data_IF_021122147456
#
_entry.id   IF_021122147456
#
_cell.length_a   1.000
_cell.length_b   1.000
_cell.length_c   1.000
_cell.angle_alpha   90.00
_cell.angle_beta   90.00
_cell.angle_gamma   90.00
#
_symmetry.space_group_name_H-M   'P 1'
#
loop_
_entity.id
_entity.type
_entity.pdbx_description
1 polymer ?
#
# COMPACT_ATOMS: atom_id res chain seq x y z
N UNK A 1 35.77 -14.28 -4.86
CA UNK A 1 36.29 -13.44 -5.78
C UNK A 1 35.40 -12.05 -6.28
N UNK A 2 36.54 -11.58 -6.98
CA UNK A 2 36.06 -9.26 -7.40
C UNK A 2 36.01 -10.31 -8.86
N UNK A 3 34.54 -10.27 -8.75
CA UNK A 3 34.06 -9.46 -10.69
C UNK A 3 34.85 -8.25 -11.43
N UNK A 4 36.14 -8.69 -11.77
CA UNK A 4 37.37 -7.57 -12.59
C UNK A 4 36.82 -8.19 -14.01
N UNK A 5 35.36 -7.62 -14.34
CA UNK A 5 35.15 -7.07 -15.80
C UNK A 5 35.82 -6.71 -16.38
N UNK A 6 35.99 -6.36 -17.70
CA UNK A 6 36.44 -4.62 -18.24
C UNK A 6 34.91 -4.13 -18.79
N UNK A 7 34.50 -3.74 -17.70
CA UNK A 7 33.28 -2.49 -17.50
C UNK A 7 34.05 -1.80 -18.19
N UNK A 8 35.06 -0.72 -18.48
CA UNK A 8 34.85 0.01 -19.48
C UNK A 8 34.67 0.10 -20.71
N UNK A 9 36.04 -1.37 -21.32
CA UNK A 9 35.47 -1.70 -22.87
C UNK A 9 34.31 -1.88 -23.15
N UNK A 10 33.01 -2.68 -22.15
CA UNK A 10 31.86 -3.00 -22.54
C UNK A 10 31.15 -1.49 -22.81
N UNK A 11 31.07 -0.26 -21.96
CA UNK A 11 30.05 0.64 -21.90
C UNK A 11 31.37 1.58 -22.58
N UNK A 12 32.10 1.20 -23.35
CA UNK A 12 32.51 2.21 -24.72
C UNK A 12 31.92 1.37 -25.81
N UNK A 13 31.15 0.51 -25.96
CA UNK A 13 30.94 -0.39 -26.62
C UNK A 13 29.40 0.12 -26.64
N UNK A 14 28.86 0.65 -25.91
CA UNK A 14 27.53 0.69 -25.71
C UNK A 14 26.74 0.05 -24.79
N UNK A 15 27.55 -1.19 -23.78
CA UNK A 15 26.66 -2.02 -23.22
C UNK A 15 26.42 -1.67 -21.66
N UNK A 16 25.45 -1.54 -20.90
CA UNK A 16 25.71 -1.14 -19.71
C UNK A 16 25.44 -2.90 -18.50
N UNK A 17 26.30 -2.98 -18.51
CA UNK A 17 26.69 -4.24 -17.45
C UNK A 17 26.49 -4.34 -16.39
N UNK A 18 25.57 -5.46 -15.23
CA UNK A 18 25.37 -5.37 -14.24
C UNK A 18 26.31 -6.31 -14.10
N UNK A 19 26.82 -6.40 -12.38
CA UNK A 19 27.28 -7.02 -12.04
C UNK A 19 26.13 -8.43 -11.27
N UNK A 20 26.54 -10.54 -11.02
CA UNK A 20 25.09 -10.76 -10.34
C UNK A 20 26.13 -11.91 -9.35
N UNK A 21 25.97 -11.96 -8.75
CA UNK A 21 26.54 -13.36 -8.13
C UNK A 21 25.81 -14.57 -7.89
N UNK A 22 26.15 -15.76 -8.77
CA UNK A 22 25.53 -17.02 -8.67
C UNK A 22 24.66 -17.77 -7.88
N UNK A 23 25.36 -17.33 -6.54
CA UNK A 23 24.56 -18.01 -5.19
C UNK A 23 23.09 -17.04 -4.95
N UNK A 24 22.75 -16.33 -6.43
CA UNK A 24 21.28 -15.79 -5.94
C UNK A 24 20.18 -16.18 -7.17
N UNK A 25 21.18 -16.55 -8.56
CA UNK A 25 20.32 -17.23 -9.50
C UNK A 25 19.08 -18.24 -9.29
N UNK A 26 18.97 -18.79 -8.16
CA UNK A 26 17.82 -19.72 -7.42
C UNK A 26 18.09 -21.10 -8.25
N UNK A 27 19.58 -21.55 -8.40
CA UNK A 27 19.71 -22.92 -8.54
C UNK A 27 20.74 -23.38 -7.16
N UNK A 28 20.92 -24.61 -7.17
CA UNK A 28 21.60 -25.42 -6.67
C UNK A 28 22.81 -24.61 -5.85
N UNK A 29 23.03 -24.18 -4.22
CA UNK A 29 23.71 -23.77 -3.70
C UNK A 29 24.11 -24.33 -2.52
N UNK A 30 25.60 -24.01 -1.74
CA UNK A 30 25.91 -24.79 -0.45
C UNK A 30 25.67 -23.18 0.60
N UNK A 31 24.92 -22.10 0.26
CA UNK A 31 25.23 -21.20 1.37
C UNK A 31 26.21 -20.17 0.77
N UNK A 32 26.69 -19.64 2.30
CA UNK A 32 26.18 -19.70 3.63
C UNK A 32 24.83 -19.21 3.32
N UNK A 33 24.22 -19.61 4.72
CA UNK A 33 22.68 -19.19 4.79
C UNK A 33 22.44 -18.66 5.97
N UNK A 34 21.98 -17.96 7.05
CA UNK A 34 21.73 -17.21 8.06
C UNK A 34 20.27 -17.26 8.03
N UNK A 35 19.38 -18.51 9.02
CA UNK A 35 18.06 -18.24 9.27
C UNK A 35 17.92 -17.22 11.00
N UNK A 36 17.05 -16.50 10.84
CA UNK A 36 16.73 -16.28 12.48
C UNK A 36 15.21 -16.08 12.42
N UNK A 37 14.58 -17.25 13.59
CA UNK A 37 13.27 -17.20 13.99
C UNK A 37 12.87 -16.94 15.58
N UNK A 38 11.90 -16.35 15.44
CA UNK A 38 10.89 -16.29 16.39
C UNK A 38 9.58 -17.08 16.75
N UNK A 39 9.38 -18.02 17.82
CA UNK A 39 8.75 -18.29 17.71
C UNK A 39 7.49 -18.25 18.85
N UNK A 40 6.46 -17.72 18.74
CA UNK A 40 5.50 -17.47 19.91
C UNK A 40 4.50 -18.86 19.89
N UNK A 41 3.98 -18.91 21.25
CA UNK A 41 3.43 -20.03 21.55
C UNK A 41 2.18 -18.87 22.15
N UNK A 42 0.84 -18.73 21.21
CA UNK A 42 -0.09 -17.89 21.67
C UNK A 42 -0.60 -18.11 23.09
N UNK A 43 -0.95 -19.95 23.33
CA UNK A 43 -1.65 -20.00 24.17
C UNK A 43 -1.14 -19.70 25.59
N UNK A 44 0.12 -19.47 25.34
CA UNK A 44 1.13 -18.95 26.82
C UNK A 44 1.66 -17.38 26.97
N UNK A 45 1.82 -17.12 25.59
CA UNK A 45 2.17 -15.46 25.51
C UNK A 45 1.25 -14.89 26.16
N UNK A 46 2.03 -13.93 27.02
CA UNK A 46 0.61 -12.97 28.31
C UNK A 46 0.84 -11.37 27.57
N UNK A 47 2.01 -11.02 25.92
CA UNK A 47 1.66 -10.09 25.55
C UNK A 47 1.34 -10.33 24.08
N UNK A 48 1.32 -8.80 23.57
CA UNK A 48 0.10 -8.82 22.33
C UNK A 48 1.30 -8.93 21.31
N UNK A 49 0.65 -9.53 20.01
CA UNK A 49 1.59 -9.37 18.76
C UNK A 49 0.63 -8.28 17.97
N UNK A 50 0.57 -7.51 17.34
CA UNK A 50 0.30 -6.70 16.20
C UNK A 50 1.51 -6.11 15.11
N UNK A 51 0.58 -5.35 13.91
CA UNK A 51 1.13 -5.40 12.93
C UNK A 51 1.39 -3.39 13.67
N UNK A 52 2.47 -2.62 12.60
CA UNK A 52 2.32 -1.62 12.85
C UNK A 52 2.56 -0.41 11.62
N UNK A 53 2.57 0.24 11.11
CA UNK A 53 2.93 1.68 10.21
C UNK A 53 4.59 1.96 10.50
N UNK A 54 5.04 2.71 9.79
CA UNK A 54 6.04 3.57 9.89
C UNK A 54 5.96 4.91 10.21
N UNK A 55 6.12 5.06 11.03
CA UNK A 55 5.73 6.28 12.14
C UNK A 55 4.35 6.78 12.67
N UNK A 56 3.73 5.51 12.50
CA UNK A 56 2.25 5.72 12.33
C UNK A 56 1.37 6.56 11.46
N UNK A 57 2.20 6.17 10.30
CA UNK A 57 1.42 6.38 8.71
C UNK A 57 1.59 5.47 7.70
N UNK A 58 0.94 5.94 6.55
CA UNK A 58 1.10 5.08 5.78
C UNK A 58 1.87 5.93 4.47
N UNK A 59 2.22 6.98 4.53
CA UNK A 59 3.67 7.82 3.84
C UNK A 59 4.60 7.77 4.76
N UNK A 60 5.25 6.95 4.16
CA UNK A 60 7.16 7.14 5.15
C UNK A 60 7.09 5.88 5.23
N UNK A 61 8.95 5.63 5.41
CA UNK A 61 9.16 4.26 5.43
C UNK A 61 9.94 4.37 7.04
N UNK A 62 9.82 3.05 7.31
CA UNK A 62 11.09 3.26 8.81
C UNK A 62 10.90 1.68 9.04
N UNK A 63 12.64 1.84 9.51
CA UNK A 63 13.30 0.44 9.67
C UNK A 63 12.59 -0.51 10.84
N UNK A 64 12.41 -2.01 10.76
CA UNK A 64 12.22 -2.66 11.53
C UNK A 64 12.61 -2.32 13.02
N UNK A 65 13.90 -2.29 13.14
CA UNK A 65 14.76 -1.74 14.56
C UNK A 65 13.98 -0.36 15.03
N UNK A 66 13.84 0.67 14.33
CA UNK A 66 13.35 1.86 14.92
C UNK A 66 11.75 1.67 15.55
N UNK A 67 11.00 0.59 14.50
CA UNK A 67 9.41 0.65 14.90
C UNK A 67 9.63 -0.52 16.21
N UNK A 68 11.05 -1.28 16.14
CA UNK A 68 10.94 -2.06 17.80
C UNK A 68 11.02 -1.34 18.54
N UNK A 69 12.42 -0.79 18.46
CA UNK A 69 12.38 0.34 19.40
C UNK A 69 11.15 1.62 20.17
N UNK A 70 10.82 2.43 19.07
CA UNK A 70 9.43 3.17 19.05
C UNK A 70 8.50 2.65 20.26
N UNK A 71 8.28 1.19 19.47
CA UNK A 71 7.23 0.12 20.54
C UNK A 71 7.46 -0.50 21.55
N UNK A 72 8.70 -0.44 21.85
CA UNK A 72 9.32 -1.16 23.16
C UNK A 72 9.07 -2.45 22.32
N UNK A 73 8.79 -3.59 21.28
CA UNK A 73 8.71 -4.55 20.96
C UNK A 73 10.06 -5.42 21.51
N UNK A 74 9.15 -6.59 22.20
CA UNK A 74 10.48 -7.56 22.88
C UNK A 74 11.13 -8.06 21.73
N UNK A 75 10.80 -8.33 20.30
CA UNK A 75 11.11 -8.67 18.77
C UNK A 75 10.19 -7.68 18.03
N UNK A 76 10.69 -8.03 16.51
CA UNK A 76 10.03 -7.48 15.50
C UNK A 76 10.78 -8.17 13.76
N UNK A 77 9.52 -7.82 12.52
CA UNK A 77 10.41 -8.61 11.74
C UNK A 77 9.94 -7.43 10.52
N UNK A 78 10.13 -7.25 9.45
CA UNK A 78 9.36 -6.68 8.10
C UNK A 78 8.02 -7.12 8.26
N UNK A 79 7.12 -6.81 7.58
CA UNK A 79 6.03 -6.75 7.53
C UNK A 79 5.41 -7.19 5.70
N UNK A 80 4.40 -7.14 5.82
CA UNK A 80 3.62 -7.35 4.24
C UNK A 80 4.55 -6.60 3.25
N UNK A 81 3.83 -6.48 2.01
CA UNK A 81 4.67 -5.50 0.94
C UNK A 81 4.21 -4.57 0.68
N UNK A 82 4.62 -3.19 0.51
CA UNK A 82 4.55 -1.70 0.28
C UNK A 82 5.00 -1.09 -0.84
N UNK A 83 4.82 -0.18 -1.17
CA UNK A 83 5.51 0.87 -2.22
C UNK A 83 6.33 1.55 -1.48
N UNK A 84 7.81 1.12 -2.56
CA UNK A 84 9.19 1.48 -1.69
C UNK A 84 9.84 3.02 -2.40
N UNK A 85 9.07 3.08 -4.00
CA UNK A 85 9.43 4.31 -4.72
C UNK A 85 8.41 4.90 -5.23
N UNK A 86 8.50 5.95 -5.33
CA UNK A 86 7.57 7.17 -5.70
C UNK A 86 6.83 6.92 -7.14
N UNK A 87 7.37 5.73 -7.94
CA UNK A 87 7.20 5.46 -9.28
C UNK A 87 6.41 4.42 -9.32
N UNK A 88 5.97 3.66 -8.19
CA UNK A 88 4.87 3.05 -7.79
C UNK A 88 3.87 3.82 -6.95
N UNK A 89 3.46 5.28 -6.61
CA UNK A 89 2.70 5.90 -5.76
C UNK A 89 3.81 6.14 -4.61
N UNK A 90 2.86 6.23 -3.12
CA UNK A 90 3.61 7.05 -2.03
C UNK A 90 4.61 6.04 -1.19
N UNK A 91 5.24 6.15 -1.22
CA UNK A 91 6.69 5.57 -0.64
C UNK A 91 6.26 5.09 1.39
N UNK A 92 5.80 3.72 1.16
CA UNK A 92 5.19 3.27 2.71
C UNK A 92 3.61 2.48 2.36
N UNK A 93 3.29 3.16 1.71
CA UNK A 93 1.96 2.39 1.11
C UNK A 93 1.88 0.98 1.22
N UNK A 94 1.09 0.19 1.59
CA UNK A 94 0.66 -1.28 2.09
C UNK A 94 0.22 -1.69 0.83
N UNK A 95 1.24 -2.49 -0.17
CA UNK A 95 0.29 -3.07 -1.57
C UNK A 95 -0.69 -4.30 -0.99
N UNK A 96 -1.43 -4.22 -0.30
CA UNK A 96 -2.60 -5.56 -0.14
C UNK A 96 -3.02 -5.32 1.64
N UNK A 97 -4.02 -6.27 1.75
CA UNK A 97 -4.93 -5.61 3.16
C UNK A 97 -3.77 -6.08 4.33
N UNK A 98 -4.61 -4.40 5.19
CA UNK A 98 -3.27 -3.92 6.17
C UNK A 98 -4.70 -3.24 7.38
N UNK A 99 -4.82 -4.19 8.58
CA UNK A 99 -5.41 -3.90 9.45
C UNK A 99 -4.89 -3.74 10.56
N UNK A 100 -4.58 -2.32 11.04
CA UNK A 100 -3.99 -1.88 12.32
C UNK A 100 -4.59 -1.58 13.42
N UNK A 101 -4.50 -1.66 14.30
CA UNK A 101 -5.34 -1.68 15.58
C UNK A 101 -6.71 -2.17 15.67
N UNK A 102 -7.30 -2.49 14.88
CA UNK A 102 -8.40 -3.09 14.08
C UNK A 102 -9.03 -2.34 13.18
N UNK A 103 -8.42 -1.59 12.37
CA UNK A 103 -8.92 -0.47 11.48
C UNK A 103 -8.21 -0.89 10.21
N UNK A 104 -8.96 -0.70 9.37
CA UNK A 104 -8.61 -1.42 8.06
C UNK A 104 -7.62 0.12 7.66
N UNK A 105 -6.75 0.08 6.91
CA UNK A 105 -5.75 1.20 6.34
C UNK A 105 -5.52 1.00 4.89
N UNK A 106 -5.81 -0.37 4.40
CA UNK A 106 -5.17 -0.12 3.16
C UNK A 106 -6.20 -1.76 2.28
N UNK A 107 -6.58 -2.12 1.64
CA UNK A 107 -7.60 -2.67 1.13
C UNK A 107 -6.69 -3.87 0.80
N UNK A 108 -7.78 -5.45 0.21
CA UNK A 108 -7.08 -6.16 -0.44
C UNK A 108 -6.68 -5.99 -2.07
N UNK A 109 -5.83 -6.47 -2.18
CA UNK A 109 -5.26 -6.84 -3.23
C UNK A 109 -6.15 -8.22 -3.75
N UNK A 110 -7.02 -8.38 -4.25
CA UNK A 110 -7.38 -9.73 -4.21
C UNK A 110 -6.24 -11.22 -4.30
N UNK A 111 -6.25 -12.20 -3.36
CA UNK A 111 -5.64 -13.43 -3.69
C UNK A 111 -4.33 -13.64 -2.87
N UNK A 112 -3.65 -12.95 -2.26
CA UNK A 112 -2.67 -12.99 -1.48
C UNK A 112 -3.48 -13.70 -0.12
N UNK A 113 -1.99 -14.45 0.33
CA UNK A 113 -2.16 -14.85 1.92
C UNK A 113 -2.30 -14.15 2.89
N UNK A 114 -3.03 -13.78 3.69
CA UNK A 114 -2.64 -12.64 4.82
C UNK A 114 -3.06 -13.48 6.24
N UNK A 115 -1.91 -12.64 7.52
CA UNK A 115 -2.17 -13.28 8.55
C UNK A 115 -2.32 -12.51 9.81
N UNK A 116 -3.20 -13.25 10.39
CA UNK A 116 -4.17 -11.92 11.67
C UNK A 116 -4.51 -13.71 12.79
N UNK A 117 -3.37 -13.94 13.20
CA UNK A 117 -2.89 -14.69 14.13
C UNK A 117 -3.31 -16.11 13.60
N UNK A 118 -3.74 -16.63 12.62
CA UNK A 118 -3.68 -17.51 11.45
C UNK A 118 -3.44 -17.17 9.90
N UNK A 119 -3.53 -18.63 9.12
CA UNK A 119 -2.76 -17.61 8.38
C UNK A 119 -4.59 -17.85 6.99
N UNK A 120 -5.16 -16.75 6.33
CA UNK A 120 -6.16 -16.63 5.87
C UNK A 120 -6.14 -16.68 4.27
N UNK A 121 -6.75 -17.25 3.30
CA UNK A 121 -6.66 -16.55 2.04
C UNK A 121 -7.74 -16.17 1.58
N UNK A 122 -7.61 -15.62 -0.01
CA UNK A 122 -8.40 -15.33 -0.04
C UNK A 122 -9.43 -14.30 0.30
N UNK A 123 -8.54 -13.09 0.77
CA UNK A 123 -9.06 -11.92 1.61
C UNK A 123 -9.39 -10.82 0.99
N UNK A 124 -10.85 -10.53 1.18
CA UNK A 124 -11.39 -9.54 0.23
C UNK A 124 -11.73 -8.42 0.84
N UNK A 125 -11.87 -6.98 1.04
CA UNK A 125 -12.07 -6.39 0.85
C UNK A 125 -13.49 -5.22 0.46
N UNK A 126 -14.45 -4.67 0.90
CA UNK A 126 -15.29 -4.38 0.10
C UNK A 126 -15.82 -2.61 0.99
N UNK A 127 -14.90 -1.72 0.28
CA UNK A 127 -15.23 -0.33 0.87
C UNK A 127 -16.17 0.59 -0.10
N UNK A 128 -17.54 1.03 0.31
CA UNK A 128 -18.27 1.89 0.09
C UNK A 128 -18.79 2.86 0.82
N UNK A 129 -18.94 3.81 -0.72
CA UNK A 129 -19.52 5.41 -0.02
C UNK A 129 -20.71 5.68 0.09
N UNK A 130 -21.63 5.75 1.17
CA UNK A 130 -23.25 6.11 1.16
C UNK A 130 -23.25 7.88 1.20
N UNK A 131 -23.93 7.77 -0.19
CA UNK A 131 -24.31 9.01 0.17
C UNK A 131 -26.02 9.47 0.34
N UNK A 132 -26.72 10.00 1.10
CA UNK A 132 -27.77 9.96 1.26
C UNK A 132 -28.46 10.71 -0.17
N UNK A 133 -29.86 9.51 -0.19
CA UNK A 133 -30.49 9.50 -1.62
C UNK A 133 -29.64 9.11 -2.90
N UNK A 134 -28.50 8.47 -3.07
CA UNK A 134 -28.25 7.76 -3.48
C UNK A 134 -27.33 6.40 -3.51
N UNK A 135 -27.15 5.26 -4.92
CA UNK A 135 -26.84 3.93 -4.12
C UNK A 135 -25.33 4.61 -3.76
N UNK A 136 -25.03 3.50 -3.08
CA UNK A 136 -24.09 3.19 -2.67
C UNK A 136 -22.83 2.81 -3.86
N UNK A 137 -21.75 3.82 -3.72
CA UNK A 137 -20.67 3.94 -4.66
C UNK A 137 -19.19 2.26 -3.97
N UNK A 138 -18.65 1.77 -4.48
CA UNK A 138 -17.60 1.15 -4.46
C UNK A 138 -16.22 1.45 -4.31
N UNK A 139 -15.12 1.72 -3.33
CA UNK A 139 -13.99 2.50 -3.65
C UNK A 139 -12.93 1.24 -4.01
N UNK A 140 -12.03 1.21 -4.85
CA UNK A 140 -10.94 0.70 -5.80
C UNK A 140 -9.75 0.62 -4.47
N UNK A 141 -9.75 1.67 -3.78
CA UNK A 141 -8.59 1.78 -2.85
C UNK A 141 -8.71 2.74 -1.77
N UNK A 142 -8.00 2.66 -0.61
CA UNK A 142 -7.74 3.31 0.28
C UNK A 142 -6.64 3.47 0.84
N UNK A 143 -6.22 5.05 0.95
CA UNK A 143 -5.05 5.53 1.33
C UNK A 143 -4.12 5.39 0.63
N UNK A 144 -4.19 5.36 -0.78
CA UNK A 144 -3.10 4.92 -1.92
C UNK A 144 -2.74 5.88 -2.82
N UNK A 145 -1.74 6.22 -3.77
CA UNK A 145 -2.20 7.12 -4.85
C UNK A 145 -3.40 6.70 -6.10
N UNK A 146 -4.18 7.69 -6.03
CA UNK A 146 -4.64 7.62 -7.18
C UNK A 146 -4.04 7.46 -9.08
N UNK A 147 -4.58 6.57 -9.39
CA UNK A 147 -3.60 5.66 -10.90
C UNK A 147 -2.89 5.04 -10.49
N UNK A 148 -2.67 4.56 -9.49
CA UNK A 148 -1.45 3.64 -8.96
C UNK A 148 -1.86 2.54 -8.23
N UNK A 149 -2.14 1.54 -8.68
CA UNK A 149 -2.66 0.32 -8.12
C UNK A 149 -1.22 -0.79 -8.34
N UNK A 150 -0.47 -0.56 -7.18
CA UNK A 150 0.49 -1.72 -6.97
C UNK A 150 0.18 -2.77 -6.62
N UNK A 151 0.67 -3.79 -7.24
CA UNK A 151 0.32 -5.62 -7.36
C UNK A 151 -1.15 -5.89 -8.29
N UNK A 152 -1.28 -4.85 -8.56
CA UNK A 152 -3.04 -4.89 -9.19
C UNK A 152 -4.01 -5.73 -8.33
N UNK A 153 -4.77 -5.99 -8.91
CA UNK A 153 -5.78 -6.85 -7.99
C UNK A 153 -7.43 -6.17 -8.12
N UNK A 154 -7.82 -5.39 -8.55
CA UNK A 154 -9.08 -4.71 -8.50
C UNK A 154 -9.97 -4.97 -10.25
N UNK A 155 -11.37 -5.17 -10.07
CA UNK A 155 -12.02 -4.85 -11.02
C UNK A 155 -11.73 -3.37 -12.52
N UNK A 156 -11.78 -3.73 -13.38
CA UNK A 156 -10.92 -2.69 -14.21
C UNK A 156 -9.52 -2.03 -14.57
N UNK A 157 -8.52 -2.98 -13.55
CA UNK A 157 -7.08 -2.27 -13.47
C UNK A 157 -6.83 -3.12 -15.10
N UNK A 158 -5.83 -1.82 -15.63
CA UNK A 158 -5.05 -2.05 -16.79
C UNK A 158 -3.27 -1.90 -16.09
N UNK A 159 -2.81 -3.41 -16.90
CA UNK A 159 -2.98 -3.78 -18.18
C UNK A 159 -3.92 -5.33 -17.70
N UNK A 160 -3.94 -5.57 -16.74
CA UNK A 160 -4.71 -6.86 -15.80
C UNK A 160 -5.24 -6.91 -14.84
N UNK A 161 -6.60 -7.22 -14.51
CA UNK A 161 -7.43 -7.40 -13.50
C UNK A 161 -6.57 -8.32 -12.11
N UNK A 162 -6.40 -9.26 -12.53
CA UNK A 162 -6.14 -10.38 -11.53
C UNK A 162 -4.71 -9.60 -10.78
N UNK A 163 -4.61 -10.20 -9.46
CA UNK A 163 -3.35 -10.07 -8.85
C UNK A 163 -2.14 -10.25 -9.27
N UNK A 164 -1.27 -9.67 -9.25
CA UNK A 164 0.22 -9.73 -9.77
C UNK A 164 1.21 -9.07 -9.23
N UNK A 165 2.41 -9.82 -9.03
CA UNK A 165 3.24 -8.77 -7.69
C UNK A 165 4.61 -8.48 -8.58
N UNK A 166 4.44 -6.92 -7.92
CA UNK A 166 5.31 -6.00 -8.78
C UNK A 166 5.07 -5.52 -10.02
N UNK A 167 3.35 -5.47 -10.46
CA UNK A 167 3.12 -4.96 -11.34
C UNK A 167 2.36 -3.77 -11.03
N UNK A 168 2.50 -2.50 -11.45
CA UNK A 168 1.82 -1.49 -11.33
C UNK A 168 0.59 -1.43 -12.26
N UNK A 169 -0.68 -1.55 -11.74
CA UNK A 169 -1.75 -1.17 -12.73
C UNK A 169 -2.40 0.17 -11.98
N UNK A 170 -3.53 0.47 -13.28
CA UNK A 170 -3.81 1.79 -13.27
C UNK A 170 -5.53 1.63 -14.04
N UNK A 171 -6.69 2.06 -12.80
CA UNK A 171 -7.75 2.49 -13.73
C UNK A 171 -7.90 3.29 -13.84
N UNK A 172 -8.63 3.81 -14.81
CA UNK A 172 -9.39 4.90 -15.22
C UNK A 172 -10.81 5.46 -14.75
N UNK A 173 -11.43 4.61 -13.78
CA UNK A 173 -12.76 4.69 -13.08
C UNK A 173 -12.15 4.72 -11.83
N UNK A 174 -10.95 4.32 -11.18
CA UNK A 174 -10.76 4.31 -9.82
C UNK A 174 -11.19 5.12 -8.55
N UNK A 175 -12.16 4.80 -7.55
CA UNK A 175 -12.56 5.70 -6.70
C UNK A 175 -11.41 5.11 -5.28
N UNK A 176 -10.31 6.09 -5.27
CA UNK A 176 -9.74 6.72 -3.90
C UNK A 176 -10.49 7.39 -2.64
N UNK A 177 -10.43 6.11 -1.82
CA UNK A 177 -10.55 6.89 -0.13
C UNK A 177 -9.49 7.20 0.53
N UNK A 178 -9.48 8.83 0.89
CA UNK A 178 -8.18 9.05 2.19
C UNK A 178 -8.74 9.08 3.74
N UNK A 179 -7.71 8.81 4.56
CA UNK A 179 -8.31 8.97 5.79
C UNK A 179 -6.95 9.81 6.57
N UNK A 180 -7.06 9.68 7.99
CA UNK A 180 -5.86 10.08 8.73
C UNK A 180 -4.44 9.42 8.71
N UNK A 181 -5.17 7.79 8.10
CA UNK A 181 -4.11 6.81 8.72
C UNK A 181 -2.70 7.24 7.42
N UNK A 182 -3.33 7.61 5.95
CA UNK A 182 -2.36 8.45 5.53
C UNK A 182 -1.10 9.15 5.36
N UNK A 183 -1.27 9.98 6.55
CA UNK A 183 -0.52 10.78 7.40
C UNK A 183 0.35 11.79 6.77
N UNK A 184 0.17 12.09 5.73
CA UNK A 184 0.85 13.31 4.74
C UNK A 184 -0.41 13.88 4.21
N UNK A 185 0.04 15.24 3.50
CA UNK A 185 -0.16 15.76 2.05
C UNK A 185 -1.15 14.88 1.27
N UNK A 186 -2.09 15.10 0.51
CA UNK A 186 -2.42 14.11 -0.29
C UNK A 186 -1.52 14.17 -1.76
N UNK A 187 -1.92 13.25 -2.69
CA UNK A 187 -1.07 13.37 -3.92
C UNK A 187 -1.97 14.26 -4.72
N UNK A 188 -1.14 15.04 -5.12
CA UNK A 188 -1.60 16.31 -6.43
C UNK A 188 -1.14 16.02 -7.91
N UNK A 189 -2.45 16.15 -8.29
CA UNK A 189 -2.99 15.69 -10.14
C UNK A 189 -4.26 16.14 -10.69
N UNK A 190 -4.39 15.58 -11.34
CA UNK A 190 -5.72 16.09 -11.90
C UNK A 190 -6.87 14.45 -11.79
N UNK A 191 -8.07 15.21 -11.68
CA UNK A 191 -9.17 14.19 -11.03
C UNK A 191 -10.13 14.90 -10.35
N UNK A 192 -11.20 14.19 -10.40
CA UNK A 192 -12.45 15.25 -9.57
C UNK A 192 -12.53 14.34 -7.67
N UNK A 193 -12.15 15.69 -6.76
CA UNK A 193 -11.89 15.42 -5.61
C UNK A 193 -12.85 15.61 -5.18
N UNK A 194 -13.77 14.94 -3.74
CA UNK A 194 -14.88 15.79 -2.62
C UNK A 194 -14.17 15.37 -1.61
N UNK A 195 -14.09 16.75 -1.00
CA UNK A 195 -14.15 16.97 0.07
C UNK A 195 -14.88 16.99 1.30
N UNK A 196 -14.86 16.06 2.98
CA UNK A 196 -16.09 16.40 3.55
C UNK A 196 -15.27 16.65 5.46
N UNK A 197 -15.84 16.76 6.33
CA UNK A 197 -15.53 17.33 7.49
C UNK A 197 -15.87 16.20 8.46
N UNK A 198 -15.45 16.14 9.76
CA UNK A 198 -15.23 15.17 10.94
C UNK A 198 -16.81 14.59 11.03
N UNK A 199 -17.82 15.65 10.54
CA UNK A 199 -19.90 14.94 10.26
C UNK A 199 -19.85 13.82 9.13
N UNK A 200 -19.18 13.95 8.05
CA UNK A 200 -19.41 13.50 6.63
C UNK A 200 -20.24 14.74 6.08
N UNK A 201 -19.87 15.43 5.97
CA UNK A 201 -20.96 16.23 5.43
C UNK A 201 -20.04 17.25 4.36
N UNK A 202 -20.41 17.60 3.06
CA UNK A 202 -19.49 17.59 1.81
C UNK A 202 -19.31 19.19 2.31
N UNK A 203 -18.08 19.13 2.34
CA UNK A 203 -17.26 20.80 2.02
C UNK A 203 -16.65 21.42 0.79
N UNK A 204 -16.18 20.83 0.22
CA UNK A 204 -16.29 20.82 -1.70
C UNK A 204 -16.07 19.83 -2.49
N UNK A 205 -15.95 19.95 -3.67
CA UNK A 205 -15.76 19.38 -5.22
C UNK A 205 -15.05 20.07 -6.35
N UNK A 206 -14.53 19.36 -7.02
CA UNK A 206 -14.38 19.45 -8.18
C UNK A 206 -12.68 18.93 -8.99
N UNK A 207 -12.40 19.32 -10.06
CA UNK A 207 -11.86 18.76 -11.01
C UNK A 207 -10.01 19.13 -10.48
N UNK A 208 -9.55 18.92 -9.43
CA UNK A 208 -8.47 18.68 -9.06
C UNK A 208 -8.19 17.41 -8.17
N UNK A 209 -7.07 17.33 -7.85
CA UNK A 209 -6.18 16.29 -7.00
C UNK A 209 -5.45 17.19 -5.56
N UNK A 210 -5.39 16.81 -4.50
CA UNK A 210 -4.29 17.24 -3.47
C UNK A 210 -5.00 17.75 -2.40
N UNK A 211 -4.29 18.67 -1.42
CA UNK A 211 -5.14 18.98 0.02
C UNK A 211 -3.96 18.52 0.95
N UNK A 212 -4.38 19.26 2.65
CA UNK A 212 -3.76 18.94 3.49
C UNK A 212 -3.87 17.47 3.99
N UNK A 213 -2.63 17.49 4.37
CA UNK A 213 -3.22 15.97 5.40
C UNK A 213 -4.43 15.44 6.15
N UNK A 214 -5.36 14.46 5.94
CA UNK A 214 -6.37 14.28 6.63
C UNK A 214 -5.86 13.91 8.42
N UNK A 215 -6.69 14.88 8.97
CA UNK A 215 -6.73 15.06 10.27
C UNK A 215 -7.74 14.17 11.14
N UNK A 216 -8.70 13.37 10.46
CA UNK A 216 -9.79 12.39 11.04
C UNK A 216 -9.79 11.44 11.16
N UNK A 217 -10.25 10.05 11.46
CA UNK A 217 -10.20 8.69 11.17
C UNK A 217 -11.45 8.30 10.19
N UNK A 218 -11.74 6.90 10.40
CA UNK A 218 -12.68 6.17 9.58
C UNK A 218 -13.93 7.30 9.28
N UNK A 219 -14.27 8.25 9.96
CA UNK A 219 -15.31 9.16 10.11
C UNK A 219 -15.21 9.64 8.77
N UNK A 220 -15.99 10.19 7.16
CA UNK A 220 -15.88 10.86 6.54
C UNK A 220 -15.09 11.84 6.12
N UNK A 221 -14.04 12.05 6.58
CA UNK A 221 -13.56 12.95 6.35
C UNK A 221 -12.78 12.68 4.87
N UNK A 222 -13.35 12.40 3.76
CA UNK A 222 -13.01 11.18 2.93
C UNK A 222 -12.24 11.98 1.98
N UNK A 223 -11.66 12.18 0.98
CA UNK A 223 -11.26 12.80 -0.27
C UNK A 223 -11.30 11.33 -1.15
N UNK A 224 -13.17 11.71 -2.13
CA UNK A 224 -13.04 10.83 -2.99
C UNK A 224 -13.01 11.36 -4.44
N UNK A 225 -11.99 9.91 -5.01
CA UNK A 225 -12.01 10.29 -6.30
C UNK A 225 -13.12 10.29 -7.33
N UNK A 226 -13.65 10.92 -7.88
CA UNK A 226 -14.41 10.45 -9.44
C UNK A 226 -13.67 10.38 -10.64
N UNK A 227 -13.68 9.47 -11.48
CA UNK A 227 -12.68 9.40 -13.17
C UNK A 227 -12.81 10.63 -13.54
N UNK A 228 -12.13 10.59 -14.67
CA UNK A 228 -12.12 11.80 -15.29
C UNK A 228 -13.23 11.94 -16.01
N UNK A 229 -14.85 11.79 -15.15
CA UNK A 229 -16.35 11.92 -15.65
C UNK A 229 -17.09 12.32 -14.57
N UNK A 230 -16.25 12.26 -13.81
CA UNK A 230 -17.19 12.69 -12.34
C UNK A 230 -17.81 13.62 -12.39
N UNK A 231 -19.03 13.38 -11.92
CA UNK A 231 -19.97 14.55 -11.45
C UNK A 231 -20.90 13.88 -10.44
N UNK A 232 -20.52 15.03 -8.67
CA UNK A 232 -21.40 14.81 -7.67
C UNK A 232 -22.92 15.76 -7.57
N UNK A 233 -23.94 15.19 -7.68
CA UNK A 233 -25.12 16.00 -7.47
C UNK A 233 -26.18 15.05 -7.60
N UNK A 234 -27.46 15.51 -7.20
CA UNK A 234 -28.99 14.87 -7.82
C UNK A 234 -28.99 15.28 -8.95
N UNK A 235 -29.27 14.32 -10.17
CA UNK A 235 -29.41 13.78 -11.27
C UNK A 235 -31.08 14.96 -11.56
#
# INVERSE_FOLDING_TARGET
MSASYPRPALRSAGFNPAVRHTGEDGGAVSGPFVVNVLAVDLARFAGTIGAALAADSIAGRETTSSIADRLHALAAVNGGFFVVNEAGGTPGDPAGISVIGGEVVSEAAAGPLSFCADVLTNVETEISVAIEGAAPIVADGLNRTPGRAMNCGNEGDVPIAPPAHDLLCSDADEIVVFTSAYGAPLPNGTGFQARFDAEGRLLETGPWLGGPRPTEGLRPSGYWWAGRRGRIGPR
#
